data_IF_266719420926
#
_entry.id   IF_266719420926
#
_cell.length_a   1.000
_cell.length_b   1.000
_cell.length_c   1.000
_cell.angle_alpha   90.00
_cell.angle_beta   90.00
_cell.angle_gamma   90.00
#
_symmetry.space_group_name_H-M   'P 1'
#
loop_
_entity.id
_entity.type
_entity.pdbx_description
1 polymer ?
#
# COMPACT_ATOMS: atom_id res chain seq x y z
N UNK A 1 21.52 2.62 31.76
CA UNK A 1 20.32 1.71 31.93
C UNK A 1 19.67 1.50 30.52
N UNK A 2 19.88 0.23 29.84
CA UNK A 2 19.00 0.34 28.53
C UNK A 2 17.49 0.52 29.00
N UNK A 3 17.36 2.27 27.30
CA UNK A 3 16.24 2.55 27.36
C UNK A 3 15.09 0.92 26.57
N UNK A 4 14.16 1.40 27.60
CA UNK A 4 12.82 0.40 27.36
C UNK A 4 12.50 0.18 25.46
N UNK A 5 12.72 -0.47 25.11
CA UNK A 5 12.01 -0.57 23.84
C UNK A 5 10.57 0.51 23.76
N UNK A 6 10.50 0.80 22.81
CA UNK A 6 8.92 1.80 22.58
C UNK A 6 7.96 0.81 22.30
N UNK A 7 6.73 1.67 22.65
CA UNK A 7 5.38 0.73 21.97
C UNK A 7 5.12 1.13 20.96
N UNK A 8 4.76 0.23 19.90
CA UNK A 8 4.69 0.28 18.23
C UNK A 8 3.41 -0.58 17.95
N UNK A 9 2.49 0.26 16.91
CA UNK A 9 1.64 -0.46 15.84
C UNK A 9 1.94 -0.44 14.66
N UNK A 10 1.60 -1.81 14.13
CA UNK A 10 2.19 -1.75 12.62
C UNK A 10 1.16 -2.74 11.42
N UNK A 11 1.40 -2.20 10.42
CA UNK A 11 0.69 -3.18 9.21
C UNK A 11 1.34 -3.79 8.69
N UNK A 12 0.51 -4.81 8.53
CA UNK A 12 1.30 -5.71 7.49
C UNK A 12 0.38 -6.84 7.01
N UNK A 13 0.05 -6.70 5.85
CA UNK A 13 -0.68 -7.48 4.90
C UNK A 13 -2.21 -7.17 5.01
N UNK A 14 -2.51 -5.64 4.93
CA UNK A 14 -3.93 -5.22 5.37
C UNK A 14 -4.15 -5.72 7.00
N UNK A 15 -3.40 -6.05 7.80
CA UNK A 15 -3.67 -6.21 9.25
C UNK A 15 -2.94 -5.32 9.97
N UNK A 16 -3.88 -5.20 11.38
CA UNK A 16 -2.98 -4.15 12.45
C UNK A 16 -2.60 -4.94 13.53
N UNK A 17 -1.52 -4.98 13.97
CA UNK A 17 -0.86 -5.45 14.65
C UNK A 17 -0.23 -4.83 15.63
N UNK A 18 0.14 -4.69 17.24
CA UNK A 18 0.44 -4.18 18.44
C UNK A 18 1.55 -4.63 19.15
N UNK A 19 2.53 -4.02 19.62
CA UNK A 19 3.68 -4.59 19.97
C UNK A 19 4.05 -4.18 21.48
N UNK A 20 3.46 -4.48 22.52
CA UNK A 20 3.76 -3.49 23.87
C UNK A 20 4.95 -3.45 23.98
N UNK A 21 5.51 -2.59 25.48
CA UNK A 21 6.91 -2.93 25.65
C UNK A 21 7.27 -3.95 26.28
N UNK A 22 8.30 -4.54 25.96
CA UNK A 22 8.88 -5.49 26.34
C UNK A 22 7.96 -7.30 26.07
N UNK A 23 6.32 -6.82 25.67
CA UNK A 23 6.01 -7.98 25.26
C UNK A 23 5.91 -8.86 24.14
N UNK A 24 5.33 -10.02 23.79
CA UNK A 24 4.78 -10.21 22.38
C UNK A 24 4.09 -9.81 21.70
N UNK A 25 4.28 -9.67 20.04
CA UNK A 25 3.26 -9.15 19.36
C UNK A 25 1.91 -9.67 19.44
N UNK A 26 0.96 -8.68 19.48
CA UNK A 26 -0.56 -9.06 19.38
C UNK A 26 -1.18 -8.41 18.02
N UNK A 27 -2.26 -9.52 17.11
CA UNK A 27 -2.99 -9.03 16.33
C UNK A 27 -4.22 -8.23 17.02
N UNK A 28 -4.28 -7.25 16.45
CA UNK A 28 -5.57 -6.82 16.36
C UNK A 28 -6.66 -7.19 15.43
N UNK A 29 -7.45 -7.96 16.32
CA UNK A 29 -9.11 -8.14 15.14
C UNK A 29 -9.94 -6.78 15.27
N UNK A 30 -10.10 -6.74 14.13
CA UNK A 30 -11.04 -5.65 14.12
C UNK A 30 -12.95 -6.55 14.29
N UNK A 31 -13.46 -6.29 14.90
CA UNK A 31 -14.64 -6.82 15.27
C UNK A 31 -15.73 -6.54 13.79
N UNK A 32 -16.06 -5.29 13.67
CA UNK A 32 -16.62 -4.82 12.32
C UNK A 32 -15.85 -5.26 11.11
N UNK A 33 -15.02 -5.44 10.75
CA UNK A 33 -14.17 -6.23 9.42
C UNK A 33 -14.40 -7.97 9.50
N UNK A 34 -14.79 -8.41 10.73
CA UNK A 34 -15.41 -10.30 11.13
C UNK A 34 -16.57 -10.01 10.46
N UNK A 35 -17.48 -9.02 10.87
CA UNK A 35 -18.94 -8.81 10.78
C UNK A 35 -18.95 -9.02 9.29
N UNK A 36 -18.44 -7.83 8.51
CA UNK A 36 -18.13 -7.38 7.41
C UNK A 36 -17.73 -8.90 6.46
N UNK A 37 -16.92 -9.85 6.58
CA UNK A 37 -16.32 -10.94 6.11
C UNK A 37 -17.31 -11.69 6.47
N UNK A 38 -18.00 -11.86 7.61
CA UNK A 38 -19.11 -12.91 7.65
C UNK A 38 -20.59 -12.85 7.46
N UNK A 39 -20.81 -11.64 6.86
CA UNK A 39 -21.88 -11.21 6.29
C UNK A 39 -21.65 -11.72 4.83
N UNK A 40 -20.71 -11.09 4.01
CA UNK A 40 -20.49 -11.70 2.88
C UNK A 40 -20.20 -12.78 2.38
N UNK A 41 -19.89 -13.83 3.19
CA UNK A 41 -19.66 -15.33 3.48
C UNK A 41 -21.06 -16.06 3.24
N UNK A 42 -21.72 -15.39 4.52
CA UNK A 42 -23.61 -15.69 4.10
C UNK A 42 -24.28 -15.65 3.07
N UNK A 43 -24.11 -14.24 2.21
CA UNK A 43 -24.80 -13.82 1.05
C UNK A 43 -23.92 -14.48 -0.24
N UNK A 44 -22.28 -14.86 -0.36
CA UNK A 44 -22.08 -15.71 -1.12
C UNK A 44 -22.54 -17.25 -1.23
N UNK A 45 -22.75 -17.85 0.25
CA UNK A 45 -23.65 -19.20 0.26
C UNK A 45 -24.72 -19.42 -0.27
N UNK A 46 -25.75 -17.99 0.10
CA UNK A 46 -26.93 -17.99 -0.11
C UNK A 46 -27.29 -17.84 -1.76
N UNK A 47 -26.37 -17.05 -2.19
CA UNK A 47 -26.38 -16.47 -3.69
C UNK A 47 -25.26 -17.55 -4.97
N UNK A 48 -24.93 -18.41 -3.86
CA UNK A 48 -23.88 -19.49 -4.62
C UNK A 48 -24.65 -20.13 -6.11
N UNK A 49 -25.65 -20.76 -5.99
CA UNK A 49 -26.62 -21.34 -7.13
C UNK A 49 -27.05 -20.47 -8.21
N UNK A 50 -27.00 -18.71 -7.45
CA UNK A 50 -27.65 -17.82 -8.52
C UNK A 50 -25.76 -17.58 -9.53
N UNK A 51 -25.23 -17.39 -8.95
CA UNK A 51 -23.44 -17.68 -9.28
C UNK A 51 -23.16 -18.46 -10.98
N UNK A 52 -24.15 -19.68 -10.36
CA UNK A 52 -23.62 -21.01 -11.28
C UNK A 52 -24.16 -20.49 -12.67
N UNK A 53 -25.23 -20.34 -12.66
CA UNK A 53 -25.96 -19.68 -13.49
C UNK A 53 -25.68 -18.53 -14.38
N UNK A 54 -24.76 -17.81 -13.75
CA UNK A 54 -24.09 -16.45 -14.90
C UNK A 54 -23.25 -16.66 -15.12
N UNK A 55 -22.33 -18.48 -15.02
CA UNK A 55 -21.11 -18.30 -14.96
C UNK A 55 -21.19 -19.14 -16.74
N UNK A 56 -22.40 -19.71 -16.72
CA UNK A 56 -22.80 -20.52 -18.04
C UNK A 56 -23.20 -19.35 -18.96
N UNK A 57 -23.46 -18.47 -18.80
CA UNK A 57 -24.13 -17.01 -19.68
C UNK A 57 -22.97 -16.17 -19.98
N UNK A 58 -21.66 -16.60 -19.54
CA UNK A 58 -20.38 -14.98 -19.60
C UNK A 58 -19.97 -16.27 -20.54
N UNK A 59 -19.91 -17.53 -20.42
CA UNK A 59 -19.15 -18.75 -21.37
C UNK A 59 -19.87 -18.86 -22.78
N UNK A 60 -21.34 -18.69 -22.44
CA UNK A 60 -21.76 -18.62 -23.79
C UNK A 60 -21.88 -17.93 -24.67
N UNK A 61 -22.32 -16.31 -24.06
CA UNK A 61 -22.03 -14.73 -24.59
C UNK A 61 -20.74 -14.36 -24.75
N UNK A 62 -20.32 -13.98 -25.57
CA UNK A 62 -18.78 -13.47 -25.33
C UNK A 62 -18.53 -12.00 -25.80
N UNK A 63 -18.95 -11.59 -24.63
CA UNK A 63 -19.32 -10.14 -24.03
C UNK A 63 -17.76 -9.42 -23.53
N UNK A 64 -16.97 -9.54 -24.87
CA UNK A 64 -15.95 -8.69 -24.71
C UNK A 64 -15.70 -7.79 -24.01
N UNK A 65 -16.61 -6.72 -23.67
CA UNK A 65 -16.81 -5.30 -23.10
C UNK A 65 -16.78 -5.84 -21.44
N UNK A 66 -17.40 -6.78 -20.88
CA UNK A 66 -17.71 -7.70 -19.00
C UNK A 66 -15.84 -7.73 -18.96
N UNK A 67 -15.15 -8.42 -20.25
CA UNK A 67 -13.83 -8.99 -19.57
C UNK A 67 -12.92 -7.93 -19.30
N UNK A 68 -13.23 -6.60 -20.88
CA UNK A 68 -12.60 -5.69 -20.74
C UNK A 68 -12.87 -4.99 -19.40
N UNK A 69 -13.85 -4.54 -18.84
CA UNK A 69 -14.30 -3.85 -17.57
C UNK A 69 -13.76 -4.55 -16.36
N UNK A 70 -13.49 -5.51 -16.01
CA UNK A 70 -12.83 -6.49 -15.02
C UNK A 70 -11.12 -6.48 -15.59
N UNK A 71 -10.39 -6.37 -16.76
CA UNK A 71 -9.22 -6.01 -17.07
C UNK A 71 -9.06 -4.76 -16.82
N UNK A 72 -9.31 -3.76 -17.15
CA UNK A 72 -9.93 -1.82 -16.48
C UNK A 72 -9.72 -1.57 -15.01
N UNK A 73 -10.84 -2.47 -14.68
CA UNK A 73 -10.58 -2.57 -12.77
C UNK A 73 -9.20 -3.37 -12.17
N UNK A 74 -9.01 -4.15 -12.96
CA UNK A 74 -7.35 -4.82 -12.72
C UNK A 74 -6.52 -3.49 -12.98
N UNK A 75 -6.00 -2.69 -14.02
CA UNK A 75 -5.08 -1.93 -14.34
C UNK A 75 -5.17 -0.57 -13.92
N UNK A 76 -6.73 -0.80 -13.32
CA UNK A 76 -7.09 1.09 -12.39
C UNK A 76 -6.38 0.76 -11.22
N UNK A 77 -5.46 0.09 -10.89
CA UNK A 77 -5.00 -0.37 -9.28
C UNK A 77 -6.54 -0.45 -8.26
N UNK A 78 -7.75 -0.80 -9.08
CA UNK A 78 -8.76 -0.77 -7.89
C UNK A 78 -9.10 -2.39 -7.49
N UNK A 79 -8.40 -3.21 -7.19
CA UNK A 79 -8.24 -3.98 -6.40
C UNK A 79 -8.77 -3.88 -5.03
N UNK A 80 -9.93 -3.40 -5.00
CA UNK A 80 -10.64 -3.21 -3.55
C UNK A 80 -10.78 -4.29 -2.72
N UNK A 81 -9.27 -4.92 -2.35
CA UNK A 81 -9.08 -5.91 -0.69
C UNK A 81 -9.96 -4.80 0.35
N UNK A 82 -10.17 -5.81 1.20
CA UNK A 82 -11.12 -5.63 2.51
C UNK A 82 -9.90 -5.19 3.43
N UNK A 83 -9.23 -4.07 3.54
CA UNK A 83 -8.12 -3.67 4.12
C UNK A 83 -7.53 -3.18 5.26
N UNK A 84 -6.90 -3.07 6.12
CA UNK A 84 -6.75 -1.58 7.25
C UNK A 84 -5.29 -1.09 6.32
N UNK A 85 -5.49 -0.01 5.98
CA UNK A 85 -5.37 1.11 4.88
C UNK A 85 -4.24 2.21 5.86
N UNK A 86 -4.97 2.57 6.86
CA UNK A 86 -3.77 3.45 7.85
C UNK A 86 -4.00 3.37 8.93
N UNK A 87 -2.66 3.01 9.51
CA UNK A 87 -2.85 3.66 11.52
C UNK A 87 -2.08 4.81 11.84
N UNK A 88 -2.73 4.80 13.22
CA UNK A 88 -2.13 6.02 13.61
C UNK A 88 -2.34 6.29 15.06
N UNK A 89 -1.63 7.02 16.14
CA UNK A 89 -1.87 6.73 17.68
C UNK A 89 -2.68 8.01 17.70
N UNK A 90 -3.41 7.41 18.93
CA UNK A 90 -4.44 8.35 19.45
C UNK A 90 -4.67 9.57 20.51
N UNK A 91 -5.14 9.98 20.92
CA UNK A 91 -4.96 11.38 22.10
C UNK A 91 -4.04 10.59 22.88
N UNK A 92 -5.29 9.66 23.58
CA UNK A 92 -4.66 9.03 24.59
C UNK A 92 -4.31 7.74 24.50
N UNK A 93 -3.13 7.13 25.67
CA UNK A 93 -2.30 6.60 25.66
C UNK A 93 -3.08 4.77 25.63
N UNK A 94 -3.10 4.03 25.11
CA UNK A 94 -3.72 3.06 24.76
C UNK A 94 -4.54 3.26 23.85
N UNK A 95 -4.86 4.20 22.91
CA UNK A 95 -5.71 4.62 21.52
C UNK A 95 -5.22 4.03 20.63
N UNK A 96 -5.63 3.51 19.42
CA UNK A 96 -5.30 3.13 18.30
C UNK A 96 -6.11 3.73 17.10
N UNK A 97 -6.13 4.99 16.10
CA UNK A 97 -7.18 5.09 15.24
C UNK A 97 -6.20 4.14 14.42
N UNK A 98 -7.25 4.13 12.76
CA UNK A 98 -7.10 2.99 12.15
C UNK A 98 -8.50 2.95 10.63
N UNK A 99 -7.78 3.45 9.78
CA UNK A 99 -8.63 3.11 8.33
C UNK A 99 -8.92 1.56 7.67
N UNK A 100 -10.24 1.36 7.49
CA UNK A 100 -10.51 -0.02 7.01
C UNK A 100 -11.21 0.89 5.44
N UNK A 101 -11.13 0.11 4.38
CA UNK A 101 -11.34 0.69 3.11
C UNK A 101 -12.14 -1.35 2.86
N UNK A 102 -13.15 -1.03 2.32
CA UNK A 102 -13.80 -1.92 1.33
C UNK A 102 -14.10 -1.60 0.09
N UNK A 103 -14.88 -2.48 -0.76
CA UNK A 103 -15.37 -2.25 -1.67
C UNK A 103 -16.14 -0.87 -2.03
N UNK A 104 -17.00 -1.14 -0.99
CA UNK A 104 -18.72 -0.50 -0.97
C UNK A 104 -18.05 0.76 0.36
N UNK A 105 -17.20 0.43 1.19
CA UNK A 105 -17.36 1.65 2.11
C UNK A 105 -16.17 1.46 2.70
N UNK A 106 -15.78 2.47 3.12
CA UNK A 106 -14.97 3.35 3.97
C UNK A 106 -15.21 4.02 5.36
N UNK A 107 -14.16 3.84 6.46
CA UNK A 107 -14.55 4.24 7.62
C UNK A 107 -13.13 4.72 8.28
N UNK A 108 -13.44 5.20 9.49
CA UNK A 108 -12.23 5.51 10.58
C UNK A 108 -13.16 4.74 11.98
N UNK A 109 -11.80 4.25 12.63
CA UNK A 109 -12.28 3.46 13.55
C UNK A 109 -11.27 3.76 14.88
N UNK A 110 -11.67 3.58 16.14
CA UNK A 110 -10.65 3.86 17.40
C UNK A 110 -10.60 2.23 18.04
N UNK A 111 -9.69 1.97 18.12
CA UNK A 111 -9.54 0.92 19.21
C UNK A 111 -8.84 1.57 20.25
N UNK A 112 -9.35 0.94 21.55
CA UNK A 112 -8.87 0.87 23.12
C UNK A 112 -8.38 0.16 23.14
N UNK A 113 -6.70 -0.11 23.58
CA UNK A 113 -6.46 -1.55 23.91
C UNK A 113 -6.40 -1.81 25.31
N UNK A 114 -6.63 -1.10 26.00
CA UNK A 114 -6.93 -1.31 27.99
C UNK A 114 -8.60 -1.39 28.12
N UNK A 115 -9.33 -1.72 26.99
CA UNK A 115 -10.84 -2.35 26.91
C UNK A 115 -11.15 -3.18 26.09
N UNK A 116 -10.14 -3.35 25.19
CA UNK A 116 -10.60 -3.97 24.08
C UNK A 116 -11.24 -3.79 22.74
N UNK A 117 -12.20 -2.74 23.50
CA UNK A 117 -13.49 -2.40 22.53
C UNK A 117 -13.14 -0.68 21.07
N UNK A 118 -13.86 -1.25 20.16
CA UNK A 118 -13.64 -0.88 18.94
C UNK A 118 -14.56 -0.11 19.24
N UNK A 119 -14.60 1.26 18.36
CA UNK A 119 -15.40 2.71 18.25
C UNK A 119 -15.58 2.84 16.91
N UNK A 120 -16.67 3.07 15.89
CA UNK A 120 -17.08 3.70 14.64
C UNK A 120 -16.65 4.91 14.81
N UNK A 121 -15.97 5.67 14.64
CA UNK A 121 -16.02 7.68 14.03
C UNK A 121 -16.40 7.71 13.43
N UNK A 122 -16.12 7.21 11.75
CA UNK A 122 -16.68 7.31 10.58
C UNK A 122 -16.82 6.46 9.49
N UNK A 123 -17.96 6.66 8.92
CA UNK A 123 -18.11 5.38 8.15
C UNK A 123 -19.09 5.76 6.66
N UNK A 124 -18.70 5.66 5.51
CA UNK A 124 -19.41 6.55 4.48
C UNK A 124 -19.22 5.52 3.23
N UNK A 125 -20.34 5.53 2.03
CA UNK A 125 -20.33 4.71 1.31
C UNK A 125 -19.32 5.57 0.58
N UNK A 126 -18.55 5.01 -0.61
CA UNK A 126 -17.25 5.51 -1.30
C UNK A 126 -16.31 6.11 -0.74
N UNK A 127 -16.17 6.55 0.69
CA UNK A 127 -15.13 6.84 1.46
C UNK A 127 -14.00 5.38 0.88
N UNK A 128 -12.91 6.18 0.89
CA UNK A 128 -11.54 5.63 0.40
C UNK A 128 -10.30 6.32 1.69
N UNK A 129 -10.34 6.24 2.41
CA UNK A 129 -9.02 6.67 3.30
C UNK A 129 -7.63 6.20 2.94
N UNK A 130 -6.80 6.63 2.81
CA UNK A 130 -5.40 6.38 2.53
C UNK A 130 -4.29 6.81 3.81
N UNK A 131 -4.66 7.74 4.47
CA UNK A 131 -3.76 7.54 5.37
C UNK A 131 -4.32 8.52 6.48
N UNK A 132 -3.96 8.90 7.53
CA UNK A 132 -4.44 9.81 8.50
C UNK A 132 -3.47 10.14 10.28
N UNK A 133 -3.90 11.09 9.99
CA UNK A 133 -3.06 11.66 12.00
C UNK A 133 -4.55 12.18 12.47
N UNK A 134 -4.17 11.96 13.93
CA UNK A 134 -5.23 12.82 15.01
C UNK A 134 -4.20 13.54 15.48
N UNK A 135 -4.77 14.67 15.62
CA UNK A 135 -4.11 16.08 16.46
C UNK A 135 -3.62 15.28 17.63
N UNK A 136 -2.83 15.54 18.46
CA UNK A 136 -2.18 15.42 19.72
C UNK A 136 -3.22 16.14 21.07
N UNK A 137 -4.00 17.20 20.84
CA UNK A 137 -4.20 17.83 22.00
C UNK A 137 -5.65 18.16 21.45
N UNK A 138 -5.95 18.66 20.64
CA UNK A 138 -7.50 18.97 20.10
C UNK A 138 -8.22 17.78 19.64
N UNK A 139 -9.68 17.74 19.52
CA UNK A 139 -10.51 16.66 19.05
C UNK A 139 -10.84 16.96 17.74
N UNK A 140 -9.55 16.85 16.64
CA UNK A 140 -8.92 17.26 15.46
C UNK A 140 -8.10 16.24 14.66
N UNK A 141 -8.65 15.84 13.64
CA UNK A 141 -7.86 14.37 12.54
C UNK A 141 -7.49 15.08 11.12
N UNK A 142 -6.90 14.61 10.89
CA UNK A 142 -6.90 14.40 9.00
C UNK A 142 -6.61 13.52 8.54
N UNK A 143 -7.34 13.44 7.11
CA UNK A 143 -7.61 12.38 6.62
C UNK A 143 -6.99 12.70 5.06
N UNK A 144 -6.19 11.49 4.33
CA UNK A 144 -6.13 11.81 2.97
C UNK A 144 -7.46 11.13 2.39
N UNK A 145 -8.20 11.30 1.53
CA UNK A 145 -9.08 11.00 0.71
C UNK A 145 -8.62 10.67 -0.59
N UNK A 146 -8.96 9.54 -0.82
CA UNK A 146 -8.78 9.15 -2.46
C UNK A 146 -10.24 9.28 -3.09
N UNK A 147 -10.47 9.94 -4.84
CA UNK A 147 -11.57 10.02 -5.24
C UNK A 147 -10.87 8.96 -6.56
N UNK A 148 -12.32 8.77 -7.26
CA UNK A 148 -12.41 7.68 -8.41
C UNK A 148 -11.37 8.32 -9.61
N UNK A 149 -11.27 9.76 -9.45
CA UNK A 149 -10.69 9.95 -10.45
C UNK A 149 -8.76 10.23 -10.66
N UNK A 150 -8.48 9.28 -9.47
CA UNK A 150 -7.14 8.98 -9.29
C UNK A 150 -6.65 10.26 -8.18
N UNK A 151 -7.41 11.52 -8.06
CA UNK A 151 -6.69 12.51 -6.98
C UNK A 151 -6.75 12.12 -5.97
N UNK A 152 -5.89 12.62 -5.18
CA UNK A 152 -6.22 12.20 -3.35
C UNK A 152 -6.12 13.98 -2.37
N UNK A 153 -7.22 14.02 -1.93
CA UNK A 153 -6.93 15.30 -0.63
C UNK A 153 -6.78 15.23 0.46
N UNK A 154 -6.72 16.41 0.97
CA UNK A 154 -6.62 16.27 3.06
C UNK A 154 -7.98 16.84 3.18
N UNK A 155 -8.41 16.12 4.30
CA UNK A 155 -9.79 16.46 4.95
C UNK A 155 -9.65 16.49 6.28
N UNK A 156 -10.33 17.47 7.12
CA UNK A 156 -10.60 17.49 8.19
C UNK A 156 -11.75 16.86 9.20
N UNK A 157 -11.79 16.38 10.23
CA UNK A 157 -12.66 15.73 11.26
C UNK A 157 -12.80 16.18 12.29
N UNK A 158 -13.53 15.62 13.18
CA UNK A 158 -13.32 15.88 14.62
C UNK A 158 -12.71 14.08 14.65
N UNK A 159 -12.25 13.99 15.79
CA UNK A 159 -11.56 12.91 16.57
C UNK A 159 -12.82 12.09 16.61
N UNK A 160 -13.85 12.81 17.85
CA UNK A 160 -14.67 11.94 17.71
C UNK A 160 -15.49 11.58 17.01
N UNK A 161 -15.67 11.58 15.57
CA UNK A 161 -16.48 11.67 14.20
C UNK A 161 -17.40 13.00 13.86
N UNK A 162 -17.83 13.31 12.98
CA UNK A 162 -18.41 14.42 12.46
C UNK A 162 -18.39 14.71 11.40
N UNK A 163 -19.03 15.93 10.48
CA UNK A 163 -18.61 16.23 9.47
C UNK A 163 -16.69 16.10 8.99
N UNK A 164 -16.41 15.67 7.21
CA UNK A 164 -15.44 16.22 7.48
C UNK A 164 -15.33 17.33 6.37
N UNK A 165 -14.54 17.90 6.27
CA UNK A 165 -14.36 19.29 5.39
C UNK A 165 -12.96 19.42 4.73
N UNK A 166 -13.33 19.56 3.50
CA UNK A 166 -11.80 19.43 2.56
C UNK A 166 -10.83 20.69 3.09
N UNK A 167 -9.41 20.25 2.88
CA UNK A 167 -8.44 21.60 3.21
C UNK A 167 -7.57 21.53 1.86
N UNK A 168 -7.44 20.70 1.38
CA UNK A 168 -6.96 20.70 -0.20
C UNK A 168 -7.86 19.95 -1.55
N UNK A 169 -8.11 21.18 -2.21
CA UNK A 169 -8.39 20.98 -3.63
C UNK A 169 -7.60 20.80 -4.77
N UNK A 170 -7.95 20.11 -5.72
CA UNK A 170 -7.36 20.53 -6.87
C UNK A 170 -6.70 19.03 -7.71
N UNK A 171 -6.22 19.17 -8.42
CA UNK A 171 -5.75 17.78 -9.67
C UNK A 171 -3.96 17.44 -8.88
N UNK A 172 -4.16 16.88 -7.48
CA UNK A 172 -3.27 16.28 -6.40
C UNK A 172 -3.00 15.31 -5.82
N UNK A 173 -2.45 14.78 -5.79
CA UNK A 173 -2.12 13.30 -4.71
C UNK A 173 -1.58 14.07 -3.63
N UNK A 174 -2.27 14.02 -2.37
CA UNK A 174 -1.77 14.39 -1.07
C UNK A 174 -2.64 13.38 0.00
N UNK A 175 -0.98 13.14 0.43
CA UNK A 175 -1.29 11.85 1.43
C UNK A 175 -0.09 11.98 2.65
N UNK A 176 0.20 11.29 3.48
CA UNK A 176 0.74 11.29 4.79
C UNK A 176 0.69 12.17 5.24
N UNK A 177 -0.80 13.01 5.63
CA UNK A 177 -0.50 14.38 6.55
C UNK A 177 -0.44 13.87 8.42
N UNK A 178 0.49 14.79 8.89
CA UNK A 178 1.07 14.52 10.03
C UNK A 178 0.81 15.98 11.08
N UNK A 179 0.27 16.00 12.12
CA UNK A 179 0.21 17.33 12.89
C UNK A 179 1.75 17.40 13.16
N UNK A 180 2.44 18.73 13.57
CA UNK A 180 3.34 19.21 14.18
C UNK A 180 3.05 19.32 15.68
N UNK A 181 3.46 18.69 16.88
CA UNK A 181 3.15 18.66 18.21
C UNK A 181 3.82 19.96 18.41
N UNK A 182 3.01 21.00 19.27
CA UNK A 182 3.29 22.10 20.07
C UNK A 182 3.46 23.19 18.95
N UNK A 183 2.46 23.28 17.64
CA UNK A 183 1.87 24.19 16.60
C UNK A 183 1.02 24.64 16.37
N UNK A 184 -0.03 24.27 17.21
CA UNK A 184 -1.32 24.72 17.31
C UNK A 184 -2.10 23.63 16.09
N UNK A 185 -2.62 24.39 14.91
CA UNK A 185 -3.52 23.17 13.99
C UNK A 185 -2.50 23.51 13.04
N UNK A 186 -1.20 23.54 12.97
CA UNK A 186 -0.19 23.31 12.02
C UNK A 186 0.14 21.37 11.43
N UNK A 187 0.24 21.34 10.27
CA UNK A 187 0.35 19.70 9.81
C UNK A 187 1.49 19.77 8.44
N UNK A 188 1.88 19.34 8.69
CA UNK A 188 2.71 18.55 7.10
C UNK A 188 2.04 17.58 6.38
N UNK A 189 2.28 17.36 4.91
CA UNK A 189 2.18 16.09 4.15
C UNK A 189 3.15 16.55 3.32
N UNK A 190 2.60 15.13 2.38
CA UNK A 190 3.18 15.50 1.16
C UNK A 190 2.50 15.56 0.00
N UNK A 191 2.39 16.42 -1.02
CA UNK A 191 1.96 16.54 -2.02
C UNK A 191 2.46 16.19 -4.18
N UNK A 192 1.84 15.62 -4.69
CA UNK A 192 2.57 15.83 -6.33
C UNK A 192 0.64 16.49 -7.16
N UNK A 193 1.31 16.80 -7.92
CA UNK A 193 0.46 16.84 -9.12
C UNK A 193 0.43 15.82 -10.13
N UNK A 194 -1.21 16.03 -10.56
CA UNK A 194 -1.11 14.90 -11.36
C UNK A 194 -1.53 15.70 -12.80
N UNK A 195 -0.55 14.88 -13.63
CA UNK A 195 -1.02 14.98 -15.47
C UNK A 195 -1.84 14.71 -15.89
N UNK A 196 -2.37 15.03 -16.57
CA UNK A 196 -3.63 14.25 -17.06
C UNK A 196 -3.54 14.58 -19.01
N UNK A 197 -3.97 13.74 -19.73
CA UNK A 197 -4.27 13.72 -21.18
C UNK A 197 -5.69 14.36 -21.20
N UNK A 198 -5.39 14.40 -22.76
CA UNK A 198 -7.00 15.39 -23.18
C UNK A 198 -7.72 14.57 -23.41
N UNK A 199 -8.21 13.48 -22.82
CA UNK A 199 -9.72 12.88 -22.18
C UNK A 199 -9.39 12.89 -21.09
N UNK A 200 -8.74 13.67 -19.86
CA UNK A 200 -8.48 13.41 -18.35
C UNK A 200 -8.14 12.06 -17.72
N UNK A 201 -7.49 11.40 -18.52
CA UNK A 201 -7.07 10.29 -17.55
C UNK A 201 -5.56 10.94 -17.27
N UNK A 202 -5.11 10.21 -16.05
CA UNK A 202 -3.83 10.51 -14.99
C UNK A 202 -2.76 9.91 -16.23
N UNK A 203 -1.94 10.64 -16.43
CA UNK A 203 -0.33 9.96 -17.71
C UNK A 203 0.51 9.87 -16.70
N UNK A 204 0.79 11.03 -15.69
CA UNK A 204 2.23 11.20 -14.97
C UNK A 204 2.00 11.79 -13.58
N UNK A 205 2.85 11.59 -12.82
CA UNK A 205 2.95 13.12 -11.83
C UNK A 205 4.00 13.58 -11.74
N UNK A 206 3.76 15.13 -10.97
CA UNK A 206 5.21 15.57 -10.24
C UNK A 206 6.09 14.89 -9.40
N UNK A 207 7.06 14.71 -9.09
CA UNK A 207 7.50 14.95 -8.25
C UNK A 207 7.02 14.72 -6.51
N UNK A 208 7.28 14.32 -5.49
CA UNK A 208 6.55 14.24 -4.10
C UNK A 208 7.35 15.45 -3.33
N UNK A 209 6.56 16.37 -3.08
CA UNK A 209 7.17 17.59 -2.52
C UNK A 209 6.66 17.47 -0.54
N UNK A 210 7.20 17.77 -0.04
CA UNK A 210 6.68 18.22 1.70
C UNK A 210 6.41 19.50 1.77
N UNK A 211 4.89 19.63 1.98
CA UNK A 211 4.34 20.82 2.35
C UNK A 211 3.84 21.17 3.73
N UNK A 212 3.58 22.29 4.32
CA UNK A 212 3.01 22.79 5.73
C UNK A 212 1.40 23.38 5.55
N UNK A 213 0.72 23.03 5.81
CA UNK A 213 -0.81 24.02 6.39
C UNK A 213 -0.49 24.73 7.48
N UNK A 214 -0.90 25.39 7.71
CA UNK A 214 -1.10 26.34 9.66
C UNK A 214 -2.88 26.53 9.17
N UNK A 215 -3.65 26.00 9.62
CA UNK A 215 -4.80 26.10 9.50
C UNK A 215 -5.44 27.61 10.59
N UNK A 216 -4.72 28.19 11.30
CA UNK A 216 -5.09 29.33 11.97
C UNK A 216 -4.80 30.37 11.48
N UNK A 217 -3.49 30.33 10.45
CA UNK A 217 -2.93 31.28 9.77
C UNK A 217 -3.65 31.61 8.63
N UNK A 218 -4.40 30.39 8.17
CA UNK A 218 -4.59 30.00 6.22
C UNK A 218 -3.46 30.03 5.55
N UNK A 219 -2.64 29.37 6.03
CA UNK A 219 -0.74 29.87 5.23
C UNK A 219 -0.35 28.24 4.70
N UNK A 220 -0.43 28.07 3.44
CA UNK A 220 0.34 26.92 2.64
C UNK A 220 1.66 27.42 2.63
N UNK A 221 2.39 26.31 2.74
CA UNK A 221 4.32 26.37 2.38
C UNK A 221 5.18 25.28 1.94
N UNK A 222 5.74 25.28 0.83
CA UNK A 222 6.50 24.15 0.89
C UNK A 222 7.45 24.45 1.81
N UNK A 223 7.73 23.16 2.20
CA UNK A 223 9.18 22.83 2.73
C UNK A 223 10.31 22.11 2.47
N UNK A 224 10.08 21.19 1.35
CA UNK A 224 11.00 20.68 0.88
C UNK A 224 10.66 20.26 -0.78
N UNK A 225 10.95 20.52 -1.64
CA UNK A 225 11.10 20.21 -3.09
C UNK A 225 12.43 19.95 -3.61
N UNK A 226 12.60 18.48 -4.19
CA UNK A 226 14.24 18.33 -5.04
C UNK A 226 14.18 17.89 -6.05
N UNK A 227 14.70 18.32 -7.33
CA UNK A 227 14.46 18.02 -8.63
C UNK A 227 15.62 16.21 -8.66
N UNK A 228 14.40 15.27 -9.09
CA UNK A 228 14.74 14.01 -9.43
C UNK A 228 14.99 13.20 -8.14
N UNK A 229 13.67 13.31 -7.30
CA UNK A 229 13.72 12.83 -5.77
C UNK A 229 11.98 13.10 -5.60
N UNK A 230 11.42 11.65 -5.03
CA UNK A 230 10.58 12.04 -4.23
C UNK A 230 10.90 12.01 -2.77
N UNK A 231 9.98 12.94 -2.13
CA UNK A 231 10.08 13.15 -0.63
C UNK A 231 9.10 12.63 0.17
N UNK A 232 8.70 11.76 1.07
CA UNK A 232 7.75 10.64 1.19
C UNK A 232 7.95 11.18 3.15
N UNK A 233 5.82 11.06 3.34
CA UNK A 233 6.33 10.41 4.80
C UNK A 233 6.83 11.73 5.88
N UNK A 234 6.60 12.78 5.76
CA UNK A 234 6.91 13.95 6.22
C UNK A 234 6.84 14.16 8.06
N UNK A 235 7.63 14.36 8.76
CA UNK A 235 7.76 14.22 10.21
C UNK A 235 7.97 15.71 10.62
N UNK A 236 7.71 16.53 11.07
CA UNK A 236 8.18 17.40 11.80
C UNK A 236 8.04 18.18 13.10
N UNK A 237 9.24 18.20 13.70
CA UNK A 237 8.84 18.39 14.96
C UNK A 237 9.21 19.99 16.04
N UNK A 238 8.72 19.93 17.26
CA UNK A 238 8.51 21.44 16.95
C UNK A 238 9.44 22.24 16.85
N UNK A 239 10.65 21.86 17.25
CA UNK A 239 11.41 22.67 16.94
C UNK A 239 12.15 22.98 15.36
N UNK A 240 11.37 23.05 14.39
CA UNK A 240 11.62 22.68 13.24
C UNK A 240 12.21 21.93 12.25
N UNK A 241 13.03 20.86 13.11
CA UNK A 241 13.45 19.86 12.67
C UNK A 241 12.36 18.88 11.73
N UNK A 242 12.83 18.11 10.60
CA UNK A 242 11.81 18.10 9.51
C UNK A 242 12.68 16.23 8.98
N UNK A 243 11.90 15.36 9.21
CA UNK A 243 12.58 14.25 8.75
C UNK A 243 11.51 13.12 7.42
N UNK A 244 11.93 12.81 6.60
CA UNK A 244 11.23 12.10 5.54
C UNK A 244 12.29 11.06 4.68
N UNK A 245 11.29 10.54 3.94
CA UNK A 245 11.74 9.24 3.60
C UNK A 245 12.07 10.21 2.08
N UNK A 246 13.35 10.07 1.31
CA UNK A 246 13.57 10.39 -0.11
C UNK A 246 14.04 9.26 -1.20
N UNK A 247 13.27 9.28 -2.28
CA UNK A 247 14.12 8.18 -2.90
C UNK A 247 14.11 8.98 -4.58
N UNK A 248 14.53 8.76 -5.79
CA UNK A 248 15.00 9.00 -6.91
C UNK A 248 13.10 8.93 -7.35
N UNK A 249 13.22 9.93 -8.09
CA UNK A 249 11.96 9.96 -8.52
C UNK A 249 11.68 9.27 -10.22
N UNK A 250 10.85 8.12 -10.44
CA UNK A 250 10.36 7.69 -11.60
C UNK A 250 9.31 7.89 -12.05
N UNK A 251 9.20 8.58 -13.51
CA UNK A 251 7.82 8.99 -14.16
C UNK A 251 7.18 7.71 -14.84
N UNK A 252 5.88 7.97 -14.64
CA UNK A 252 5.29 6.67 -15.50
C UNK A 252 5.71 6.92 -16.56
N UNK A 253 6.02 8.07 -17.93
CA UNK A 253 6.31 7.92 -19.04
C UNK A 253 7.73 7.24 -18.98
N UNK A 254 8.98 7.40 -17.90
CA UNK A 254 10.37 6.89 -18.24
C UNK A 254 10.29 5.18 -18.02
N UNK A 255 9.12 4.45 -17.51
CA UNK A 255 8.98 3.25 -17.45
C UNK A 255 8.85 2.76 -18.30
N UNK A 256 7.74 3.42 -19.60
CA UNK A 256 6.84 2.90 -20.55
C UNK A 256 7.85 3.64 -21.89
N UNK A 257 8.91 4.36 -21.51
CA UNK A 257 10.18 4.92 -22.35
C UNK A 257 10.94 2.89 -22.94
N UNK A 258 9.56 2.82 -24.02
CA UNK A 258 10.08 1.60 -25.14
C UNK A 258 11.45 1.89 -26.08
N UNK A 259 12.48 1.89 -25.47
CA UNK A 259 13.88 1.90 -26.57
C UNK A 259 13.35 1.85 -28.04
N UNK A 260 13.49 2.84 -28.72
CA UNK A 260 13.64 2.49 -30.14
C UNK A 260 13.66 1.46 -30.79
N UNK A 261 15.33 1.05 -30.13
CA UNK A 261 15.68 -0.30 -30.73
C UNK A 261 14.75 -1.68 -30.32
N UNK A 262 13.83 -1.55 -29.18
CA UNK A 262 12.87 -2.85 -28.83
C UNK A 262 11.81 -2.03 -29.65
N UNK A 263 10.97 -1.39 -29.93
CA UNK A 263 10.14 -1.48 -30.72
C UNK A 263 10.43 -1.80 -32.46
N UNK A 264 12.10 -1.79 -32.87
CA UNK A 264 12.09 -2.41 -33.92
C UNK A 264 12.28 -3.60 -34.19
N UNK A 265 12.86 -4.15 -33.25
CA UNK A 265 12.83 -5.55 -32.27
C UNK A 265 11.73 -6.26 -32.70
N UNK A 266 10.73 -5.72 -32.00
CA UNK A 266 9.16 -6.11 -31.70
C UNK A 266 8.99 -6.42 -32.87
N UNK A 267 8.75 -5.29 -34.17
CA UNK A 267 8.35 -5.23 -35.57
C UNK A 267 8.90 -6.35 -35.85
N UNK A 268 10.15 -6.96 -36.12
CA UNK A 268 11.14 -7.68 -36.89
C UNK A 268 10.75 -9.00 -36.29
N UNK A 269 10.55 -8.78 -34.81
CA UNK A 269 10.38 -10.38 -34.49
C UNK A 269 9.44 -10.63 -34.63
N UNK A 270 7.90 -9.99 -34.69
CA UNK A 270 6.53 -9.90 -34.93
C UNK A 270 6.14 -11.11 -35.80
N UNK A 271 6.64 -11.35 -37.01
CA UNK A 271 6.23 -12.49 -37.91
C UNK A 271 6.15 -14.13 -36.89
N UNK A 272 7.67 -13.63 -36.63
CA UNK A 272 8.04 -14.99 -36.16
C UNK A 272 7.66 -15.60 -34.74
N UNK A 273 7.13 -14.49 -33.73
CA UNK A 273 6.37 -14.93 -32.42
C UNK A 273 4.89 -15.32 -33.12
N UNK A 274 4.83 -14.28 -34.34
CA UNK A 274 3.15 -15.07 -35.00
C UNK A 274 3.24 -16.54 -35.10
N UNK A 275 4.04 -16.83 -36.08
CA UNK A 275 4.08 -18.62 -36.29
C UNK A 275 4.35 -18.81 -35.06
N UNK A 276 4.99 -18.98 -33.93
CA UNK A 276 5.82 -19.80 -33.19
C UNK A 276 4.02 -19.92 -32.56
N UNK A 277 3.38 -18.48 -31.93
CA UNK A 277 2.13 -18.51 -31.37
C UNK A 277 0.93 -19.27 -32.44
N UNK A 278 0.92 -19.53 -33.66
CA UNK A 278 -0.05 -20.18 -34.32
C UNK A 278 0.28 -21.53 -34.44
N UNK A 279 1.34 -22.31 -34.01
CA UNK A 279 2.19 -23.29 -34.08
C UNK A 279 1.61 -23.93 -32.73
N UNK A 280 2.19 -23.22 -31.29
CA UNK A 280 1.51 -23.17 -30.27
C UNK A 280 -0.22 -23.66 -30.08
N UNK A 281 -0.70 -22.97 -30.47
CA UNK A 281 -2.32 -22.71 -31.01
C UNK A 281 -2.57 -24.26 -31.43
N UNK A 282 -2.17 -24.50 -32.93
CA UNK A 282 -2.19 -25.54 -33.50
C UNK A 282 -2.06 -27.02 -32.76
N UNK A 283 -0.86 -26.71 -31.87
CA UNK A 283 -0.32 -28.17 -31.06
C UNK A 283 -1.53 -28.16 -30.04
N UNK A 284 -2.23 -27.06 -29.49
CA UNK A 284 -3.16 -27.18 -27.94
C UNK A 284 -4.16 -27.90 -29.37
N UNK A 285 -4.45 -27.44 -30.27
CA UNK A 285 -5.79 -28.69 -30.49
C UNK A 285 -5.71 -29.58 -31.35
N UNK A 286 -4.32 -29.91 -31.66
CA UNK A 286 -3.70 -31.34 -31.62
C UNK A 286 -4.01 -32.03 -30.50
N UNK A 287 -3.36 -31.49 -29.55
CA UNK A 287 -3.53 -32.22 -28.13
C UNK A 287 -4.61 -32.56 -27.29
N UNK A 288 -6.24 -31.58 -28.19
CA UNK A 288 -7.59 -31.72 -27.72
C UNK A 288 -8.05 -32.56 -27.96
N UNK A 289 -7.40 -32.25 -29.76
CA UNK A 289 -8.58 -33.75 -30.46
C UNK A 289 -7.57 -34.90 -30.71
N UNK A 290 -6.42 -34.77 -30.55
CA UNK A 290 -6.14 -36.12 -30.75
C UNK A 290 -5.38 -36.86 -29.82
N UNK A 291 -5.09 -36.31 -28.23
CA UNK A 291 -4.53 -37.02 -27.52
C UNK A 291 -2.96 -36.78 -27.27
N UNK A 292 -2.49 -35.91 -28.52
CA UNK A 292 -0.95 -35.93 -29.31
C UNK A 292 -0.43 -34.48 -29.36
N UNK A 293 0.52 -33.95 -28.81
CA UNK A 293 1.46 -32.99 -29.66
C UNK A 293 1.97 -32.94 -31.11
N UNK A 294 1.40 -31.87 -31.82
CA UNK A 294 2.10 -31.92 -32.97
C UNK A 294 3.79 -32.41 -33.04
N UNK A 295 4.27 -32.49 -32.08
CA UNK A 295 5.98 -32.83 -31.71
C UNK A 295 6.40 -34.48 -31.83
N UNK A 296 5.13 -34.53 -31.56
CA UNK A 296 5.33 -36.09 -31.55
C UNK A 296 5.47 -37.44 -32.55
N UNK A 297 5.36 -36.59 -33.49
CA UNK A 297 5.04 -37.59 -34.70
C UNK A 297 7.00 -37.76 -34.76
N UNK A 298 7.53 -38.60 -34.01
CA UNK A 298 8.52 -39.99 -34.19
C UNK A 298 9.30 -40.02 -33.22
N UNK A 299 8.43 -40.28 -31.54
CA UNK A 299 9.32 -40.86 -30.93
C UNK A 299 8.18 -41.92 -29.62
N UNK A 300 9.10 -43.18 -29.15
CA UNK A 300 8.58 -44.18 -28.89
C UNK A 300 7.96 -44.33 -27.25
N UNK A 301 6.25 -44.64 -26.86
CA UNK A 301 5.91 -44.82 -25.65
C UNK A 301 6.57 -45.15 -24.89
N UNK A 302 6.56 -44.24 -23.61
CA UNK A 302 6.96 -44.59 -22.26
C UNK A 302 5.46 -44.52 -21.59
N UNK A 303 4.97 -45.45 -20.75
CA UNK A 303 4.04 -45.33 -19.48
C UNK A 303 4.56 -44.80 -18.46
N UNK A 304 4.15 -43.71 -17.86
CA UNK A 304 4.70 -43.51 -17.24
C UNK A 304 3.65 -42.66 -15.97
N UNK A 305 3.46 -42.45 -14.76
CA UNK A 305 2.11 -42.32 -14.11
C UNK A 305 1.08 -41.04 -14.38
N UNK A 306 0.25 -41.07 -13.82
CA UNK A 306 -0.62 -40.19 -13.79
C UNK A 306 -0.81 -39.06 -13.99
N UNK A 307 -0.51 -37.88 -14.99
CA UNK A 307 0.07 -36.80 -15.63
C UNK A 307 -0.56 -35.33 -14.42
N UNK A 308 -1.72 -36.14 -14.56
CA UNK A 308 -2.47 -34.89 -13.45
C UNK A 308 -2.35 -34.98 -12.42
N UNK A 309 -1.45 -36.28 -11.23
CA UNK A 309 -1.28 -36.21 -10.13
C UNK A 309 0.26 -35.36 -10.33
N UNK A 310 1.20 -35.40 -11.70
CA UNK A 310 2.46 -35.09 -11.29
C UNK A 310 2.60 -33.58 -11.81
N UNK A 311 1.70 -33.43 -12.48
CA UNK A 311 1.13 -31.83 -12.72
C UNK A 311 0.74 -30.96 -11.44
N UNK A 312 -0.02 -31.49 -10.88
CA UNK A 312 -0.39 -30.66 -9.37
C UNK A 312 0.70 -30.82 -8.24
N UNK A 313 1.44 -31.81 -8.10
CA UNK A 313 2.54 -31.69 -7.55
C UNK A 313 3.76 -31.10 -7.60
N UNK A 314 3.68 -31.05 -9.12
CA UNK A 314 4.90 -30.39 -9.95
C UNK A 314 4.94 -28.60 -9.98
N UNK A 315 3.00 -28.07 -9.80
CA UNK A 315 2.95 -26.65 -9.56
C UNK A 315 2.75 -26.17 -8.13
N UNK A 316 2.13 -27.15 -7.25
CA UNK A 316 2.66 -26.97 -6.41
C UNK A 316 4.05 -26.97 -5.30
N UNK A 317 5.07 -28.09 -5.74
CA UNK A 317 6.11 -27.46 -5.49
C UNK A 317 6.94 -25.98 -6.20
N UNK A 318 6.64 -26.36 -7.49
CA UNK A 318 6.95 -25.21 -8.16
C UNK A 318 6.45 -23.46 -7.41
N UNK A 319 5.22 -23.79 -6.92
CA UNK A 319 5.14 -22.38 -6.38
C UNK A 319 5.51 -22.12 -5.07
N UNK A 320 6.00 -23.59 -4.73
CA UNK A 320 6.43 -23.53 -3.07
C UNK A 320 7.92 -23.54 -3.22
N UNK A 321 8.58 -23.98 -4.11
CA UNK A 321 10.09 -23.47 -4.61
C UNK A 321 10.20 -21.77 -5.30
N UNK A 322 9.68 -21.66 -6.18
CA UNK A 322 9.27 -19.92 -6.33
C UNK A 322 8.91 -19.14 -5.45
N UNK A 323 8.28 -19.46 -4.57
CA UNK A 323 8.17 -18.32 -2.66
C UNK A 323 9.32 -18.88 -1.98
N UNK A 324 9.77 -20.27 -2.05
CA UNK A 324 11.01 -20.45 -1.20
C UNK A 324 12.25 -19.60 -2.13
N UNK A 325 12.63 -20.05 -3.15
CA UNK A 325 13.75 -19.34 -4.02
C UNK A 325 13.34 -17.79 -3.51
N UNK A 326 12.70 -17.02 -3.11
CA UNK A 326 12.44 -15.71 -2.96
C UNK A 326 12.46 -15.47 -1.81
N UNK A 327 12.51 -16.35 -1.08
CA UNK A 327 12.21 -15.81 0.75
C UNK A 327 13.44 -16.30 1.51
N UNK A 328 14.53 -17.09 0.69
CA UNK A 328 15.86 -17.60 0.93
C UNK A 328 17.16 -16.90 1.04
N UNK A 329 16.95 -15.05 1.17
CA UNK A 329 17.71 -14.54 1.36
C UNK A 329 16.81 -13.38 2.40
N UNK A 330 17.70 -12.74 3.43
CA UNK A 330 17.33 -11.76 4.02
C UNK A 330 17.28 -10.14 3.36
N UNK A 331 16.49 -10.33 2.46
CA UNK A 331 16.60 -9.58 1.23
C UNK A 331 15.46 -8.43 1.71
N UNK A 332 15.53 -7.12 2.49
CA UNK A 332 14.97 -5.87 2.82
C UNK A 332 14.59 -5.90 1.70
N UNK A 333 13.12 -5.13 1.86
CA UNK A 333 12.01 -5.44 0.51
C UNK A 333 12.64 -3.85 0.22
N UNK A 334 12.42 -2.68 1.17
CA UNK A 334 12.83 -1.39 0.83
C UNK A 334 14.03 -1.22 -0.38
N UNK A 335 13.92 -1.08 -1.08
CA UNK A 335 15.47 -0.57 -2.18
C UNK A 335 16.81 0.15 -1.21
N UNK A 336 18.14 0.50 -1.63
CA UNK A 336 19.06 0.92 -0.84
C UNK A 336 18.43 2.44 -1.10
N UNK A 337 18.50 2.87 -2.39
CA UNK A 337 18.09 4.16 -3.20
C UNK A 337 16.91 4.83 -1.75
N UNK A 338 16.25 4.25 -0.98
CA UNK A 338 15.47 4.54 -0.05
C UNK A 338 15.88 5.00 0.91
N UNK A 339 15.79 6.66 1.57
CA UNK A 339 16.94 7.10 2.86
C UNK A 339 16.02 7.52 3.65
N UNK A 340 16.22 7.49 4.90
CA UNK A 340 15.20 8.18 6.01
C UNK A 340 16.39 9.61 5.83
N UNK A 341 15.62 10.61 5.73
CA UNK A 341 16.64 11.99 5.51
C UNK A 341 16.14 12.83 7.08
N UNK A 342 16.77 13.22 7.73
CA UNK A 342 17.04 14.76 8.57
C UNK A 342 17.49 15.81 8.17
N UNK A 343 16.37 16.92 7.97
CA UNK A 343 16.68 17.77 7.82
C UNK A 343 16.59 19.08 9.08
N UNK A 344 17.49 20.01 9.04
CA UNK A 344 17.56 21.09 10.36
C UNK A 344 16.62 22.49 10.04
N UNK A 345 16.28 23.17 11.10
CA UNK A 345 15.78 24.40 11.08
C UNK A 345 16.25 25.67 9.75
N UNK A 346 17.89 25.07 9.52
CA UNK A 346 18.43 25.94 8.74
C UNK A 346 18.51 25.48 6.81
N UNK A 347 17.40 24.22 7.06
CA UNK A 347 17.90 23.70 5.65
C UNK A 347 18.90 22.38 5.57
N UNK A 348 20.12 22.15 6.17
CA UNK A 348 20.54 21.01 5.98
C UNK A 348 20.13 19.82 5.95
N UNK A 349 20.81 19.44 5.58
CA UNK A 349 20.01 17.37 5.45
C UNK A 349 21.28 16.53 5.54
N UNK A 350 21.19 15.87 6.51
CA UNK A 350 21.43 14.11 6.74
C UNK A 350 20.99 13.11 6.64
N UNK A 351 21.60 12.39 6.21
CA UNK A 351 20.73 10.65 5.28
C UNK A 351 21.31 10.07 7.09
N UNK A 352 20.15 9.62 7.56
CA UNK A 352 20.30 8.95 8.92
C UNK A 352 20.41 7.25 8.41
N UNK A 353 19.70 6.57 7.75
CA UNK A 353 19.43 5.25 7.48
C UNK A 353 18.98 4.82 5.97
N UNK A 354 19.38 4.04 5.24
CA UNK A 354 19.23 3.40 4.11
C UNK A 354 17.91 2.34 3.99
N UNK A 355 17.84 1.65 3.36
CA UNK A 355 16.61 0.96 3.08
C UNK A 355 15.31 1.07 3.81
N UNK A 356 14.74 2.04 4.05
CA UNK A 356 13.61 3.02 4.48
C UNK A 356 12.12 3.09 3.84
N UNK A 357 11.54 1.74 4.40
CA UNK A 357 9.79 1.90 3.98
C UNK A 357 9.11 2.58 4.18
N UNK A 358 9.24 2.69 5.90
CA UNK A 358 8.25 3.84 6.51
C UNK A 358 8.56 3.64 7.93
N UNK A 359 8.44 4.84 8.48
CA UNK A 359 9.36 5.35 9.85
C UNK A 359 8.41 6.11 10.47
N UNK A 360 8.30 6.12 11.93
CA UNK A 360 7.67 7.20 13.06
C UNK A 360 8.55 7.77 13.66
N UNK A 361 8.79 8.97 15.22
CA UNK A 361 9.46 9.63 15.44
C UNK A 361 9.02 9.69 16.77
N UNK A 362 9.58 9.56 18.04
CA UNK A 362 9.97 9.16 19.22
C UNK A 362 10.14 11.02 19.62
N UNK A 363 9.03 11.70 21.05
CA UNK A 363 9.97 12.93 21.18
C UNK A 363 10.83 13.48 21.08
N UNK A 364 11.98 12.61 21.71
CA UNK A 364 13.86 12.73 21.80
C UNK A 364 14.47 12.28 20.67
N UNK A 365 13.93 12.56 19.79
CA UNK A 365 14.43 12.05 18.28
C UNK A 365 15.32 10.70 17.83
N UNK A 366 14.61 9.56 18.70
CA UNK A 366 14.71 8.36 18.35
C UNK A 366 13.92 8.11 17.20
N UNK A 367 14.49 6.82 16.81
CA UNK A 367 12.70 6.49 15.98
C UNK A 367 12.68 5.36 14.97
N UNK A 368 11.77 4.97 15.02
CA UNK A 368 11.09 3.46 14.27
C UNK A 368 10.95 3.45 12.92
N UNK A 369 11.71 2.64 12.23
CA UNK A 369 11.97 2.30 10.65
C UNK A 369 11.50 1.05 10.50
N UNK A 370 10.80 0.59 9.41
CA UNK A 370 10.67 -0.61 8.38
C UNK A 370 11.48 -1.03 7.09
N UNK A 371 12.04 -1.41 7.00
CA UNK A 371 12.53 -2.40 5.93
C UNK A 371 11.54 -3.03 5.02
N UNK A 372 10.44 -3.04 5.04
CA UNK A 372 9.15 -4.27 4.76
C UNK A 372 9.18 -5.29 5.51
N UNK A 373 10.23 -6.12 6.29
CA UNK A 373 9.98 -7.20 6.98
C UNK A 373 10.80 -7.21 8.20
N UNK A 374 11.00 -6.20 8.79
CA UNK A 374 11.26 -5.81 10.25
C UNK A 374 11.30 -4.67 10.75
N UNK A 375 10.51 -4.47 11.90
CA UNK A 375 10.63 -2.90 12.82
C UNK A 375 11.34 -2.87 13.41
N UNK A 376 12.60 -1.76 13.14
CA UNK A 376 13.90 -1.70 13.84
C UNK A 376 13.75 -0.47 14.73
N UNK A 377 14.64 -0.38 15.70
CA UNK A 377 14.06 0.87 16.65
C UNK A 377 15.62 1.10 16.50
N UNK A 378 15.77 2.32 16.18
CA UNK A 378 17.31 3.59 16.66
C UNK A 378 17.10 4.33 17.67
N UNK A 379 17.67 3.61 19.17
CA UNK A 379 17.94 4.81 19.92
C UNK A 379 18.63 5.89 20.32
N UNK A 380 18.82 6.85 20.95
CA UNK A 380 19.58 7.69 20.85
C UNK A 380 20.94 8.01 20.76
N UNK A 381 21.60 6.91 21.45
CA UNK A 381 23.05 6.32 21.27
C UNK A 381 23.27 5.81 20.28
N UNK A 382 22.42 5.15 19.31
CA UNK A 382 22.90 5.31 17.83
C UNK A 382 22.74 3.54 17.80
N UNK A 383 22.20 2.56 18.65
CA UNK A 383 22.05 1.47 18.72
C UNK A 383 21.01 0.86 17.87
N UNK A 384 20.55 0.04 17.04
CA UNK A 384 19.64 -0.78 16.71
C UNK A 384 19.06 -1.72 17.29
N UNK A 385 17.77 -1.88 17.52
CA UNK A 385 17.19 -3.30 17.89
C UNK A 385 16.33 -3.54 17.54
N UNK A 386 15.80 -4.65 17.45
CA UNK A 386 14.86 -5.31 16.25
C UNK A 386 13.46 -5.37 17.21
N UNK A 387 12.40 -4.99 16.96
CA UNK A 387 11.44 -5.04 17.39
C UNK A 387 10.05 -6.19 16.97
N UNK A 388 10.14 -5.95 15.76
CA UNK A 388 9.15 -6.84 15.04
C UNK A 388 9.68 -7.87 13.88
N UNK A 389 9.48 -8.76 13.56
CA UNK A 389 9.46 -9.55 12.09
C UNK A 389 8.33 -10.03 11.77
N UNK A 390 8.42 -9.67 10.20
CA UNK A 390 7.01 -10.32 9.78
C UNK A 390 6.54 -10.25 7.79
N UNK A 391 5.87 -10.42 7.24
CA UNK A 391 5.72 -10.54 5.55
C UNK A 391 5.59 -9.18 5.10
N UNK A 392 6.00 -8.15 4.71
CA UNK A 392 5.40 -7.06 4.07
C UNK A 392 4.25 -6.13 5.00
N UNK A 393 5.67 -5.48 6.19
CA UNK A 393 5.21 -4.62 6.87
C UNK A 393 5.37 -3.14 6.07
N UNK A 394 4.02 -2.74 6.11
CA UNK A 394 3.89 -1.31 4.93
C UNK A 394 4.19 0.07 5.76
N UNK A 395 3.37 0.01 7.30
CA UNK A 395 3.71 1.53 7.81
C UNK A 395 4.10 1.05 9.35
N UNK A 396 4.54 1.82 10.07
CA UNK A 396 4.55 1.69 11.72
C UNK A 396 4.47 2.93 12.01
N UNK A 397 3.87 3.09 13.24
CA UNK A 397 3.42 3.92 14.52
C UNK A 397 3.95 3.82 15.56
N UNK A 398 4.61 4.82 16.02
CA UNK A 398 5.44 4.78 17.94
C UNK A 398 4.42 4.93 18.81
N UNK A 399 3.80 4.22 19.75
CA UNK A 399 2.57 4.39 20.60
C UNK A 399 3.25 4.89 21.85
N UNK A 400 2.69 6.48 22.27
CA UNK A 400 3.34 7.01 24.03
C UNK A 400 2.78 6.14 25.07
#
# INVERSE_FOLDING_TARGET
>A
MSTPDPEIAYLAEGKLYHKPSGKDVKLIQSHFLQELLDRRNRDNQRSSWKSQGMMWNVTAQQDWQAIAQVRGAALAGNTRMENIAAVCIGQQSGEIFYALNTQTIGGVFRYNLKSDSEDRIAHKQNLQIRQMAVHPEEDLAVCSIGYEDGSANLVTMRASGGKMAECTEGDSYDDAPRWVRGKGRTFVYQSAGIARDEHGFPVDMSPYAIKSIDMDANKLETLVEQDGYDCFHPRMLADGTLYFIRRPYKSIDNRTRISPWQILKDILLFPIRLCVTLYWLLDTISHFVTGKHLSAAGAMRKKGPDARRMLVAGRLLQMQQEDKAKRDTDSVLAPKDWELVKQDAAGNQTVLQDHVLSFDICSDGSYVYTDGLKVVYHDADGNNRELAKGTLIEHVAVTF
#
